data_IF_163006548538
#
_entry.id   IF_163006548538
#
_cell.length_a   1.000
_cell.length_b   1.000
_cell.length_c   1.000
_cell.angle_alpha   90.00
_cell.angle_beta   90.00
_cell.angle_gamma   90.00
#
_symmetry.space_group_name_H-M   'P 1'
#
loop_
_entity.id
_entity.type
_entity.pdbx_description
1 polymer ?
#
# COMPACT_ATOMS: atom_id res chain seq x y z
N UNK A 1 44.34 33.33 -92.61
CA UNK A 1 42.90 34.42 -92.52
C UNK A 1 43.26 35.74 -92.90
N UNK A 2 44.84 36.28 -93.11
CA UNK A 2 45.18 37.81 -93.40
C UNK A 2 45.17 37.55 -94.84
N UNK A 3 45.68 37.05 -95.42
CA UNK A 3 45.83 36.91 -97.00
C UNK A 3 44.57 37.10 -98.17
N UNK A 4 43.62 35.86 -97.79
CA UNK A 4 42.27 36.48 -98.65
C UNK A 4 41.95 37.20 -98.52
N UNK A 5 41.63 38.20 -97.15
CA UNK A 5 40.98 39.24 -96.57
C UNK A 5 41.69 40.58 -97.49
N UNK A 6 42.81 40.68 -97.21
CA UNK A 6 44.07 41.35 -98.25
C UNK A 6 43.84 41.30 -99.57
N UNK A 7 43.71 40.07 -100.47
CA UNK A 7 43.76 39.78 -101.79
C UNK A 7 42.18 40.75 -101.98
N UNK A 8 41.12 40.69 -101.28
CA UNK A 8 40.11 40.99 -101.85
C UNK A 8 39.99 42.41 -101.44
N UNK A 9 40.58 43.24 -100.36
CA UNK A 9 40.67 44.46 -100.32
C UNK A 9 41.71 45.57 -101.44
N UNK A 10 42.56 44.40 -101.78
CA UNK A 10 43.67 44.82 -102.74
C UNK A 10 42.98 44.99 -104.26
N UNK A 11 41.94 43.66 -104.58
CA UNK A 11 41.93 43.51 -106.00
C UNK A 11 40.47 44.96 -105.25
N UNK A 12 39.60 45.34 -104.58
CA UNK A 12 38.95 46.36 -104.56
C UNK A 12 39.60 47.27 -105.00
N UNK A 13 40.50 48.10 -104.07
CA UNK A 13 41.23 49.18 -104.28
C UNK A 13 41.51 49.17 -105.76
N UNK A 14 42.37 47.83 -106.10
CA UNK A 14 42.39 48.09 -107.71
C UNK A 14 41.33 48.19 -108.80
N UNK A 15 40.12 48.00 -108.48
CA UNK A 15 39.15 48.36 -109.07
C UNK A 15 38.63 49.80 -108.92
N UNK A 16 38.62 50.22 -107.91
CA UNK A 16 38.09 51.69 -107.16
C UNK A 16 39.51 52.90 -108.12
N UNK A 17 40.44 52.47 -107.96
CA UNK A 17 41.66 53.59 -108.97
C UNK A 17 41.75 53.24 -110.11
N UNK A 18 40.93 52.73 -110.87
CA UNK A 18 40.60 51.71 -112.18
C UNK A 18 40.38 53.05 -113.28
N UNK A 19 40.78 52.88 -114.25
CA UNK A 19 40.73 54.38 -115.59
C UNK A 19 39.36 53.93 -115.83
N UNK A 20 37.71 54.72 -115.75
CA UNK A 20 36.71 54.53 -116.41
C UNK A 20 37.20 54.44 -117.50
N UNK A 21 36.08 54.16 -118.82
CA UNK A 21 36.01 53.99 -119.93
C UNK A 21 34.67 54.64 -120.76
N UNK A 22 34.80 56.12 -121.13
CA UNK A 22 33.70 56.79 -121.37
C UNK A 22 32.93 56.55 -122.06
N UNK A 23 31.20 57.22 -121.20
CA UNK A 23 29.92 56.65 -121.98
C UNK A 23 29.57 55.53 -121.90
N UNK A 24 30.98 54.76 -120.51
CA UNK A 24 30.03 52.89 -120.00
C UNK A 24 30.38 53.28 -118.50
N UNK A 25 30.11 52.02 -118.23
CA UNK A 25 30.26 51.98 -116.94
C UNK A 25 31.14 50.60 -116.52
N UNK A 26 32.14 50.82 -117.30
CA UNK A 26 33.51 49.83 -117.54
C UNK A 26 34.38 50.58 -117.21
N UNK A 27 35.29 49.82 -116.35
CA UNK A 27 36.74 50.33 -116.38
C UNK A 27 37.82 49.57 -116.73
N UNK A 28 38.94 50.19 -116.91
CA UNK A 28 40.17 49.25 -117.62
C UNK A 28 41.51 49.14 -115.97
N UNK A 29 41.65 47.84 -115.92
CA UNK A 29 42.57 47.53 -114.65
C UNK A 29 43.06 46.20 -115.96
N UNK A 30 44.99 46.40 -114.81
CA UNK A 30 45.97 45.56 -115.32
C UNK A 30 45.24 44.15 -114.94
N UNK A 31 45.28 43.30 -116.47
CA UNK A 31 44.74 42.57 -116.36
C UNK A 31 45.65 41.02 -115.95
N UNK A 32 46.94 41.53 -116.20
CA UNK A 32 48.12 40.57 -115.55
C UNK A 32 47.88 40.46 -113.78
N UNK A 33 47.73 42.04 -113.03
CA UNK A 33 47.98 42.17 -111.43
C UNK A 33 46.43 41.50 -110.87
N UNK A 34 45.22 42.01 -111.52
CA UNK A 34 44.20 41.42 -111.48
C UNK A 34 44.18 39.77 -111.22
N UNK A 35 44.92 39.48 -112.08
CA UNK A 35 45.01 37.57 -112.21
C UNK A 35 45.28 37.27 -110.99
N UNK A 36 46.85 37.70 -110.96
CA UNK A 36 47.70 37.25 -109.87
C UNK A 36 46.66 37.73 -108.63
N UNK A 37 46.26 38.78 -107.84
CA UNK A 37 45.78 38.45 -107.09
C UNK A 37 44.45 37.49 -106.62
N UNK A 38 43.85 37.47 -108.16
CA UNK A 38 42.98 36.49 -107.86
C UNK A 38 43.44 34.76 -107.67
N UNK A 39 44.22 34.21 -108.31
CA UNK A 39 45.22 33.05 -108.17
C UNK A 39 45.80 33.06 -106.46
N UNK A 40 46.28 34.37 -106.14
CA UNK A 40 46.67 33.90 -104.53
C UNK A 40 45.71 34.27 -103.93
N UNK A 41 44.06 34.46 -104.07
CA UNK A 41 43.27 34.22 -103.27
C UNK A 41 42.34 32.86 -103.48
N UNK A 42 42.44 32.59 -104.60
CA UNK A 42 41.81 30.83 -105.04
C UNK A 42 42.93 30.05 -103.98
N UNK A 43 44.49 30.47 -104.08
CA UNK A 43 45.05 29.25 -103.46
C UNK A 43 45.02 29.75 -101.84
N UNK A 44 44.79 31.00 -101.69
CA UNK A 44 44.54 31.10 -99.58
C UNK A 44 43.60 30.68 -99.26
N UNK A 45 41.94 30.52 -99.45
CA UNK A 45 40.57 30.48 -99.55
C UNK A 45 40.39 28.97 -99.27
N UNK A 46 41.04 27.93 -99.68
CA UNK A 46 40.90 26.73 -99.56
C UNK A 46 41.47 26.17 -98.24
N UNK A 47 42.82 26.60 -98.07
CA UNK A 47 43.60 26.35 -96.56
C UNK A 47 42.98 27.70 -95.79
N UNK A 48 42.40 28.46 -95.73
CA UNK A 48 41.53 28.77 -94.22
C UNK A 48 40.57 28.47 -94.32
N UNK A 49 39.76 28.11 -95.36
CA UNK A 49 38.37 27.46 -94.60
C UNK A 49 38.46 26.23 -94.13
N UNK A 50 39.79 25.22 -94.18
CA UNK A 50 40.59 24.16 -93.79
C UNK A 50 41.22 24.12 -92.36
N UNK A 51 41.46 25.70 -92.26
CA UNK A 51 41.86 26.46 -90.90
C UNK A 51 40.70 26.20 -89.78
N UNK A 52 39.92 26.90 -90.93
CA UNK A 52 37.91 27.50 -89.77
C UNK A 52 37.33 25.80 -89.32
N UNK A 53 37.64 25.05 -90.28
CA UNK A 53 36.78 23.81 -89.98
C UNK A 53 37.53 23.22 -89.15
N UNK A 54 39.00 22.81 -89.12
CA UNK A 54 39.71 22.26 -87.90
C UNK A 54 39.84 22.84 -86.61
N UNK A 55 39.15 24.27 -86.25
CA UNK A 55 39.04 24.89 -85.35
C UNK A 55 37.23 24.81 -84.60
N UNK A 56 36.27 24.51 -85.91
CA UNK A 56 34.52 23.69 -85.27
C UNK A 56 34.66 22.41 -85.10
N UNK A 57 35.69 21.91 -85.62
CA UNK A 57 35.75 20.47 -85.29
C UNK A 57 36.33 19.96 -84.18
N UNK A 58 37.55 21.23 -83.82
CA UNK A 58 38.17 20.61 -82.10
C UNK A 58 36.95 21.26 -81.35
N UNK A 59 36.37 22.29 -81.36
CA UNK A 59 35.28 22.86 -80.72
C UNK A 59 34.50 21.88 -80.32
N UNK A 60 33.87 21.12 -81.74
CA UNK A 60 32.92 19.94 -81.58
C UNK A 60 33.61 18.81 -80.34
N UNK A 61 34.74 18.35 -80.42
CA UNK A 61 35.50 17.56 -79.54
C UNK A 61 35.29 17.86 -78.29
N UNK A 62 36.00 19.03 -78.17
CA UNK A 62 35.90 20.29 -76.48
C UNK A 62 34.69 19.84 -76.04
N UNK A 63 33.44 20.27 -76.52
CA UNK A 63 31.68 19.83 -75.66
C UNK A 63 31.78 18.64 -75.74
N UNK A 64 31.85 17.75 -76.63
CA UNK A 64 31.25 16.18 -76.73
C UNK A 64 32.47 15.73 -75.17
N UNK A 65 33.41 16.05 -75.56
CA UNK A 65 34.39 15.41 -74.24
C UNK A 65 33.58 16.23 -72.56
N UNK A 66 33.30 17.35 -72.79
CA UNK A 66 32.94 17.72 -71.49
C UNK A 66 31.83 17.55 -71.13
N UNK A 67 30.43 17.36 -72.44
CA UNK A 67 29.53 16.02 -71.87
C UNK A 67 30.05 15.35 -71.34
N UNK A 68 30.24 14.47 -71.88
CA UNK A 68 30.52 13.51 -71.40
C UNK A 68 31.36 13.30 -70.20
N UNK A 69 32.05 13.99 -69.97
CA UNK A 69 33.11 14.37 -68.53
C UNK A 69 32.03 14.25 -67.62
N UNK A 70 30.99 15.11 -67.55
CA UNK A 70 29.66 15.93 -67.00
C UNK A 70 29.16 14.62 -66.58
N UNK A 71 28.26 13.98 -67.81
CA UNK A 71 27.87 13.06 -67.50
C UNK A 71 28.24 11.88 -66.93
N UNK A 72 29.41 11.81 -66.95
CA UNK A 72 29.67 10.70 -65.83
C UNK A 72 29.78 10.67 -64.45
N UNK A 73 30.70 12.53 -64.51
CA UNK A 73 30.09 12.99 -63.10
C UNK A 73 29.14 12.61 -62.16
N UNK A 74 28.45 13.26 -63.11
CA UNK A 74 26.74 13.59 -62.35
C UNK A 74 26.45 11.80 -62.15
N UNK A 75 26.58 10.81 -62.97
CA UNK A 75 26.29 9.16 -62.58
C UNK A 75 27.29 8.73 -61.32
N UNK A 76 28.28 9.21 -61.44
CA UNK A 76 29.16 8.65 -60.38
C UNK A 76 28.62 9.47 -58.90
N UNK A 77 28.64 11.05 -58.96
CA UNK A 77 27.93 11.47 -57.35
C UNK A 77 26.76 10.81 -57.05
N UNK A 78 25.81 10.75 -58.34
CA UNK A 78 24.36 9.99 -57.77
C UNK A 78 24.45 8.59 -57.25
N UNK A 79 25.29 7.65 -57.93
CA UNK A 79 26.00 6.46 -57.25
C UNK A 79 26.31 6.49 -55.88
N UNK A 80 27.40 7.56 -55.71
CA UNK A 80 27.68 7.76 -54.15
C UNK A 80 26.83 8.11 -53.14
N UNK A 81 25.84 9.42 -53.51
CA UNK A 81 25.08 9.32 -53.21
C UNK A 81 23.40 8.38 -52.86
N UNK A 82 23.41 7.77 -53.03
CA UNK A 82 22.43 6.35 -53.20
C UNK A 82 22.96 5.53 -52.12
N UNK A 83 24.01 5.21 -52.28
CA UNK A 83 25.02 4.42 -51.22
C UNK A 83 24.91 4.78 -49.84
N UNK A 84 25.77 6.40 -49.86
CA UNK A 84 25.10 7.26 -48.71
C UNK A 84 23.63 7.03 -47.75
N UNK A 85 23.10 7.29 -48.73
CA UNK A 85 21.44 7.51 -48.16
C UNK A 85 21.19 5.88 -47.57
N UNK A 86 21.81 4.66 -48.52
CA UNK A 86 21.09 3.42 -48.56
C UNK A 86 21.95 3.24 -47.06
N UNK A 87 23.14 3.70 -46.58
CA UNK A 87 24.01 2.67 -45.46
C UNK A 87 23.73 3.95 -44.45
N UNK A 88 23.54 5.33 -44.41
CA UNK A 88 22.87 6.20 -43.01
C UNK A 88 21.38 5.83 -43.00
N UNK A 89 20.25 5.05 -43.84
CA UNK A 89 18.99 4.62 -43.24
C UNK A 89 19.37 3.31 -42.31
N UNK A 90 20.35 2.42 -43.40
CA UNK A 90 20.37 1.50 -42.48
C UNK A 90 20.88 1.06 -40.97
N UNK A 91 21.91 1.83 -40.89
CA UNK A 91 22.70 2.42 -39.74
C UNK A 91 21.43 3.17 -39.06
N UNK A 92 20.56 4.25 -38.80
CA UNK A 92 19.82 4.83 -38.61
C UNK A 92 18.20 3.64 -37.70
N UNK A 93 18.14 3.30 -38.60
CA UNK A 93 17.40 2.05 -38.76
C UNK A 93 17.62 0.87 -37.30
N UNK A 94 18.75 0.73 -37.20
CA UNK A 94 19.54 -0.43 -36.63
C UNK A 94 20.21 0.26 -35.31
N UNK A 95 20.12 1.57 -35.20
CA UNK A 95 20.37 2.82 -34.04
C UNK A 95 18.59 2.77 -33.12
N UNK A 96 17.83 2.83 -34.08
CA UNK A 96 16.57 2.88 -33.58
C UNK A 96 15.88 1.23 -32.94
N UNK A 97 16.52 0.70 -33.97
CA UNK A 97 16.01 -1.10 -33.22
C UNK A 97 16.85 -1.53 -31.52
N UNK A 98 18.22 -1.04 -31.71
CA UNK A 98 19.00 -1.12 -30.51
C UNK A 98 18.24 -0.54 -29.12
N UNK A 99 17.51 0.83 -29.74
CA UNK A 99 17.31 1.48 -28.24
C UNK A 99 16.00 1.09 -28.05
N UNK A 100 15.16 0.70 -29.05
CA UNK A 100 13.69 0.20 -28.39
C UNK A 100 13.94 -1.09 -27.65
N UNK A 101 14.74 -1.82 -27.91
CA UNK A 101 15.34 -3.16 -27.67
C UNK A 101 15.77 -3.06 -25.90
N UNK A 102 16.91 -2.01 -25.55
CA UNK A 102 17.17 -1.74 -24.67
C UNK A 102 16.07 -1.01 -23.38
N UNK A 103 14.84 -0.05 -24.72
CA UNK A 103 13.83 0.37 -23.70
C UNK A 103 13.11 -0.68 -23.17
N UNK A 104 12.90 -1.67 -23.89
CA UNK A 104 11.83 -2.64 -23.56
C UNK A 104 12.71 -3.18 -22.56
N UNK A 105 13.83 -3.62 -22.28
CA UNK A 105 14.24 -4.52 -21.58
C UNK A 105 15.19 -3.66 -19.70
N UNK A 106 15.09 -2.20 -20.54
CA UNK A 106 15.03 -1.73 -19.06
C UNK A 106 13.88 -1.52 -18.44
N UNK A 107 12.44 -1.40 -19.29
CA UNK A 107 10.89 -1.09 -18.19
C UNK A 107 11.00 -2.72 -18.00
N UNK A 108 11.13 -3.96 -18.81
CA UNK A 108 11.42 -5.03 -18.15
C UNK A 108 11.56 -5.18 -16.90
N UNK A 109 13.06 -4.92 -16.82
CA UNK A 109 13.83 -5.01 -15.57
C UNK A 109 12.94 -3.91 -14.22
N UNK A 110 12.88 -3.19 -14.30
CA UNK A 110 11.80 -1.92 -13.59
C UNK A 110 10.61 -2.42 -13.25
N UNK A 111 9.88 -3.04 -14.03
CA UNK A 111 8.60 -4.03 -13.69
C UNK A 111 8.90 -4.80 -12.45
N UNK A 112 10.06 -5.64 -13.06
CA UNK A 112 10.25 -6.98 -12.07
C UNK A 112 10.91 -6.45 -10.71
N UNK A 113 11.63 -5.32 -10.70
CA UNK A 113 12.27 -5.05 -9.46
C UNK A 113 10.52 -4.15 -8.72
N UNK A 114 10.19 -3.67 -9.15
CA UNK A 114 8.77 -3.22 -8.52
C UNK A 114 8.21 -4.24 -8.52
N UNK A 115 7.46 -5.07 -8.71
CA UNK A 115 7.28 -6.33 -8.23
C UNK A 115 7.85 -6.41 -6.72
N UNK A 116 9.12 -7.38 -6.93
CA UNK A 116 10.11 -7.62 -6.08
C UNK A 116 9.44 -6.80 -4.87
N UNK A 117 10.10 -5.32 -5.01
CA UNK A 117 9.58 -4.75 -3.75
C UNK A 117 8.58 -4.72 -3.35
N UNK A 118 7.42 -4.51 -4.20
CA UNK A 118 5.92 -4.88 -3.38
C UNK A 118 5.90 -6.00 -2.95
N UNK A 119 6.24 -6.65 -3.42
CA UNK A 119 6.25 -8.64 -2.38
C UNK A 119 7.08 -8.53 -0.92
N UNK A 120 8.63 -7.75 -1.51
CA UNK A 120 9.08 -7.94 -0.02
C UNK A 120 8.71 -7.17 1.10
N UNK A 121 7.93 -5.75 0.68
CA UNK A 121 7.24 -4.82 1.72
C UNK A 121 5.69 -5.74 2.08
N UNK A 122 5.20 -6.49 1.18
CA UNK A 122 4.24 -6.88 2.02
C UNK A 122 4.32 -8.10 3.17
N UNK A 123 5.31 -8.72 2.49
CA UNK A 123 5.87 -9.64 3.77
C UNK A 123 6.51 -9.22 5.08
N UNK A 124 7.19 -7.87 4.63
CA UNK A 124 7.25 -7.63 6.09
C UNK A 124 6.75 -6.64 6.93
N UNK A 125 5.40 -6.06 5.82
CA UNK A 125 4.39 -5.55 6.86
C UNK A 125 3.16 -6.58 7.61
N UNK A 126 3.21 -7.94 6.82
CA UNK A 126 2.63 -8.97 7.50
C UNK A 126 3.10 -9.48 8.57
N UNK A 127 5.02 -9.63 8.73
CA UNK A 127 5.55 -9.92 9.75
C UNK A 127 5.67 -8.91 10.79
N UNK A 128 5.36 -7.77 10.63
CA UNK A 128 5.30 -6.34 11.58
C UNK A 128 4.30 -6.30 12.50
N UNK A 129 3.36 -6.63 11.48
CA UNK A 129 1.81 -6.58 12.01
C UNK A 129 1.82 -7.74 12.98
N UNK A 130 1.63 -8.97 13.08
CA UNK A 130 1.34 -10.05 13.55
C UNK A 130 2.25 -10.29 14.21
N UNK A 131 3.65 -10.16 14.05
CA UNK A 131 4.62 -9.35 15.61
C UNK A 131 3.46 -8.57 16.39
N UNK A 132 3.42 -7.82 16.09
CA UNK A 132 3.00 -6.62 17.22
C UNK A 132 1.30 -7.14 17.27
N UNK A 133 0.61 -7.45 16.50
CA UNK A 133 -0.73 -8.06 17.26
C UNK A 133 -0.56 -9.38 18.14
N UNK A 134 0.61 -10.57 18.45
CA UNK A 134 1.33 -11.50 19.26
C UNK A 134 1.23 -10.54 20.68
N UNK A 135 2.11 -9.88 20.08
CA UNK A 135 3.07 -9.32 21.68
C UNK A 135 1.72 -8.30 22.11
N UNK A 136 0.72 -7.84 21.34
CA UNK A 136 -0.59 -6.89 22.23
C UNK A 136 -1.43 -7.74 22.89
N UNK A 137 -1.48 -8.65 22.22
CA UNK A 137 -2.22 -10.19 23.11
C UNK A 137 -1.63 -10.66 23.85
N UNK A 138 0.13 -10.69 24.21
CA UNK A 138 0.73 -11.22 25.18
C UNK A 138 0.52 -10.35 26.29
N UNK A 139 0.13 -8.81 26.07
CA UNK A 139 0.40 -7.72 27.16
C UNK A 139 -1.00 -7.64 27.67
N UNK A 140 -1.83 -8.01 26.98
CA UNK A 140 -3.48 -8.25 27.34
C UNK A 140 -3.85 -9.15 28.34
N UNK A 141 -2.68 -10.15 27.93
CA UNK A 141 -3.31 -11.70 29.09
C UNK A 141 -2.44 -11.41 29.98
N UNK A 142 -1.30 -11.04 29.84
CA UNK A 142 -0.26 -10.40 31.14
C UNK A 142 -1.29 -9.93 32.02
N UNK A 143 -1.08 -8.18 31.26
CA UNK A 143 -2.32 -7.18 32.26
C UNK A 143 -3.41 -7.74 33.57
N UNK A 144 -4.37 -8.33 32.32
CA UNK A 144 -5.19 -9.25 33.32
C UNK A 144 -4.83 -10.05 33.84
N UNK A 145 -4.16 -11.05 34.29
CA UNK A 145 -3.82 -11.71 35.05
C UNK A 145 -3.19 -11.13 36.38
N UNK A 146 -2.27 -10.12 35.98
CA UNK A 146 -1.69 -9.31 37.23
C UNK A 146 -2.70 -8.46 37.90
N UNK A 147 -4.03 -7.98 36.89
CA UNK A 147 -4.79 -7.25 37.93
C UNK A 147 -5.83 -8.61 38.68
N UNK A 148 -6.30 -9.37 38.36
CA UNK A 148 -6.70 -10.63 38.91
C UNK A 148 -5.94 -10.81 40.15
N UNK A 149 -4.66 -10.68 39.89
CA UNK A 149 -4.02 -11.68 41.35
C UNK A 149 -3.86 -10.26 42.24
N UNK A 150 -3.80 -8.49 42.00
CA UNK A 150 -4.16 -7.70 42.37
C UNK A 150 -5.21 -7.38 43.35
N UNK A 151 -6.15 -7.99 42.39
CA UNK A 151 -8.22 -8.04 43.21
C UNK A 151 -8.14 -9.19 43.78
N UNK A 152 -7.42 -10.27 43.86
CA UNK A 152 -7.52 -11.50 44.85
C UNK A 152 -7.06 -11.18 45.78
N UNK A 153 -5.37 -10.60 46.10
CA UNK A 153 -4.55 -10.30 46.92
C UNK A 153 -5.70 -8.94 47.81
N UNK A 154 -6.47 -8.08 47.63
CA UNK A 154 -7.26 -7.16 47.81
C UNK A 154 -8.26 -7.40 48.66
N UNK A 155 -9.09 -8.20 48.07
CA UNK A 155 -9.94 -9.04 48.73
C UNK A 155 -9.70 -9.97 49.91
N UNK A 156 -8.10 -10.94 49.92
CA UNK A 156 -7.50 -11.61 51.13
C UNK A 156 -7.52 -10.31 51.84
N UNK A 157 -6.59 -9.61 51.75
CA UNK A 157 -6.82 -8.51 52.61
C UNK A 157 -7.80 -7.89 53.26
N UNK A 158 -8.59 -7.31 52.77
CA UNK A 158 -9.92 -6.85 52.98
C UNK A 158 -10.37 -7.95 53.70
N UNK A 159 -10.42 -9.01 53.84
CA UNK A 159 -11.07 -10.29 54.60
C UNK A 159 -10.41 -9.58 55.82
N UNK A 160 -9.72 -10.28 55.61
CA UNK A 160 -8.36 -9.80 57.02
C UNK A 160 -8.72 -8.87 57.90
N UNK A 161 -8.71 -7.48 57.73
CA UNK A 161 -8.87 -6.45 57.76
C UNK A 161 -10.32 -6.17 58.41
N UNK A 162 -11.06 -6.63 58.09
CA UNK A 162 -12.43 -6.87 58.82
C UNK A 162 -12.74 -7.88 60.02
N UNK A 163 -11.97 -9.61 59.43
CA UNK A 163 -11.99 -10.33 60.58
C UNK A 163 -11.53 -10.02 61.77
N UNK A 164 -10.12 -8.94 61.66
CA UNK A 164 -9.70 -8.23 62.85
C UNK A 164 -9.96 -6.51 63.64
N UNK A 165 -10.90 -6.48 63.09
CA UNK A 165 -11.71 -5.41 63.59
C UNK A 165 -11.93 -5.65 64.80
N UNK A 166 -12.21 -4.68 66.01
CA UNK A 166 -12.84 -4.64 67.02
C UNK A 166 -14.12 -4.87 66.92
N UNK A 167 -14.74 -4.37 66.01
CA UNK A 167 -16.70 -4.51 65.82
C UNK A 167 -16.95 -5.68 65.36
N UNK A 168 -15.83 -6.14 64.66
CA UNK A 168 -16.70 -7.48 64.64
C UNK A 168 -15.95 -8.94 65.70
N UNK A 169 -14.69 -8.77 65.94
CA UNK A 169 -14.56 -9.47 67.35
C UNK A 169 -15.64 -9.03 68.46
N UNK A 170 -15.73 -7.91 68.64
CA UNK A 170 -16.78 -7.69 69.80
C UNK A 170 -17.95 -8.56 69.54
N UNK A 171 -18.80 -8.26 68.37
CA UNK A 171 -19.85 -8.81 67.64
C UNK A 171 -20.33 -10.37 67.77
N UNK A 172 -18.95 -10.83 67.37
CA UNK A 172 -18.59 -12.20 68.05
C UNK A 172 -19.18 -12.71 68.96
N UNK A 173 -18.08 -11.91 69.84
CA UNK A 173 -18.08 -12.33 71.33
C UNK A 173 -19.71 -12.22 71.77
N UNK A 174 -20.12 -11.30 71.62
CA UNK A 174 -21.98 -11.00 71.89
C UNK A 174 -22.91 -11.72 71.20
N UNK A 175 -22.64 -11.86 69.71
CA UNK A 175 -23.16 -13.16 69.65
C UNK A 175 -22.94 -14.32 70.08
N UNK A 176 -22.01 -15.27 70.28
CA UNK A 176 -21.65 -16.25 71.29
C UNK A 176 -22.27 -15.82 72.76
N UNK A 177 -22.21 -14.58 73.25
CA UNK A 177 -23.07 -14.76 74.50
C UNK A 177 -24.41 -14.68 74.74
N UNK A 178 -24.87 -14.25 73.59
CA UNK A 178 -26.48 -14.21 73.03
C UNK A 178 -26.79 -15.67 73.51
N UNK A 179 -26.18 -16.31 72.17
CA UNK A 179 -25.95 -18.11 72.11
C UNK A 179 -26.20 -18.89 73.30
N UNK A 180 -25.34 -18.68 74.13
CA UNK A 180 -25.19 -18.81 75.35
C UNK A 180 -25.86 -18.97 76.44
N UNK A 181 -26.27 -17.41 76.60
CA UNK A 181 -27.25 -17.02 76.99
C UNK A 181 -28.68 -17.82 76.87
N UNK A 182 -28.89 -17.95 75.75
CA UNK A 182 -30.29 -18.59 75.29
C UNK A 182 -30.38 -19.97 75.80
N UNK A 183 -29.37 -20.80 75.15
CA UNK A 183 -28.98 -22.30 76.05
C UNK A 183 -28.77 -22.49 77.37
N UNK A 184 -28.48 -21.51 78.29
CA UNK A 184 -28.58 -21.70 79.84
C UNK A 184 -30.09 -21.12 80.03
N UNK A 185 -30.31 -19.99 79.77
CA UNK A 185 -32.20 -20.03 80.02
C UNK A 185 -32.81 -20.98 79.46
N UNK A 186 -32.65 -21.70 78.09
CA UNK A 186 -33.52 -22.49 77.80
C UNK A 186 -33.25 -23.99 78.71
N UNK A 187 -31.85 -24.49 79.06
CA UNK A 187 -31.56 -25.49 79.83
C UNK A 187 -32.35 -24.92 81.68
N UNK A 188 -32.59 -23.81 81.94
CA UNK A 188 -33.04 -23.14 83.51
C UNK A 188 -34.79 -23.33 83.13
N UNK A 189 -35.05 -22.79 82.05
CA UNK A 189 -36.33 -22.94 82.12
C UNK A 189 -36.87 -24.80 82.03
N UNK A 190 -36.32 -25.44 81.45
CA UNK A 190 -36.78 -26.79 81.46
C UNK A 190 -36.29 -27.81 82.97
N UNK A 191 -35.42 -26.96 83.78
CA UNK A 191 -35.00 -27.91 85.23
C UNK A 191 -36.34 -27.22 85.72
N UNK A 192 -36.74 -25.86 85.56
CA UNK A 192 -37.96 -25.09 86.43
C UNK A 192 -39.12 -25.87 86.40
N UNK A 193 -39.42 -26.02 85.06
CA UNK A 193 -40.55 -26.97 84.61
C UNK A 193 -40.64 -27.98 85.34
N UNK A 194 -39.56 -28.99 85.17
CA UNK A 194 -39.90 -30.50 85.61
C UNK A 194 -39.74 -30.11 87.34
N UNK A 195 -38.90 -29.44 88.50
CA UNK A 195 -39.88 -28.90 89.12
C UNK A 195 -40.67 -29.23 89.99
N UNK A 196 -41.24 -27.73 89.29
CA UNK A 196 -42.43 -27.69 89.32
C UNK A 196 -43.84 -28.49 88.53
N UNK A 197 -43.06 -29.39 88.03
CA UNK A 197 -44.27 -30.28 87.62
C UNK A 197 -44.13 -31.46 88.55
N UNK A 198 -42.73 -31.86 89.24
CA UNK A 198 -42.50 -32.92 90.42
C UNK A 198 -43.30 -32.30 91.58
N UNK A 199 -43.09 -30.86 92.43
CA UNK A 199 -43.18 -30.39 92.89
C UNK A 199 -45.26 -30.59 93.41
N UNK A 200 -45.79 -30.34 91.90
CA UNK A 200 -47.29 -30.38 91.97
C UNK A 200 -47.61 -32.15 92.00
N UNK A 201 -46.79 -32.16 91.18
CA UNK A 201 -47.35 -34.30 91.36
C UNK A 201 -47.05 -34.62 93.07
N UNK A 202 -46.13 -33.89 93.36
CA UNK A 202 -46.01 -34.06 95.18
C UNK A 202 -47.13 -33.98 96.00
N UNK A 203 -47.39 -32.57 95.64
CA UNK A 203 -48.54 -31.81 96.70
C UNK A 203 -50.43 -32.67 96.16
N UNK A 204 -50.42 -32.85 95.01
CA UNK A 204 -51.01 -33.87 94.44
C UNK A 204 -51.72 -35.46 95.08
N UNK A 205 -50.26 -36.38 94.86
CA UNK A 205 -49.97 -37.10 96.23
C UNK A 205 -50.50 -37.42 97.64
N UNK A 206 -50.12 -35.94 98.12
CA UNK A 206 -50.20 -35.74 99.61
C UNK A 206 -51.57 -35.69 99.65
N UNK A 207 -52.25 -34.62 98.77
CA UNK A 207 -54.05 -34.80 98.55
C UNK A 207 -54.87 -36.02 98.56
N UNK A 208 -54.38 -36.84 97.67
CA UNK A 208 -54.45 -37.92 97.18
C UNK A 208 -54.40 -38.98 98.38
N UNK A 209 -53.35 -38.77 99.23
CA UNK A 209 -53.12 -39.73 100.37
C UNK A 209 -54.02 -39.07 101.48
N UNK A 210 -54.14 -37.93 101.99
CA UNK A 210 -55.28 -37.11 102.89
C UNK A 210 -56.47 -37.53 102.92
N UNK A 211 -56.79 -37.64 100.93
CA UNK A 211 -57.83 -37.96 100.79
C UNK A 211 -58.27 -39.77 101.29
N UNK A 212 -57.28 -40.37 101.06
CA UNK A 212 -57.25 -41.92 101.22
C UNK A 212 -57.45 -42.02 102.82
N UNK A 213 -57.04 -41.25 103.94
CA UNK A 213 -56.54 -41.54 104.51
C UNK A 213 -57.90 -41.09 105.85
N UNK A 214 -58.84 -40.08 104.96
CA UNK A 214 -60.02 -39.49 105.36
C UNK A 214 -61.24 -40.80 105.07
N UNK A 215 -61.12 -41.36 103.35
CA UNK A 215 -61.47 -42.38 103.23
C UNK A 215 -61.65 -43.78 104.33
N UNK A 216 -60.48 -43.73 104.84
CA UNK A 216 -60.06 -45.23 105.65
C UNK A 216 -60.82 -45.00 106.85
N UNK A 217 -60.40 -43.39 107.37
CA UNK A 217 -61.40 -42.95 108.45
C UNK A 217 -62.85 -43.28 108.60
N UNK A 218 -63.61 -42.97 107.50
CA UNK A 218 -64.90 -43.00 107.25
C UNK A 218 -65.06 -44.65 107.17
N UNK A 219 -64.15 -45.24 106.39
CA UNK A 219 -64.56 -46.58 106.34
C UNK A 219 -64.18 -47.43 107.47
N UNK A 220 -63.62 -46.80 108.85
CA UNK A 220 -63.34 -47.65 110.02
C UNK A 220 -64.07 -46.88 110.80
N UNK A 221 -64.71 -45.65 111.02
CA UNK A 221 -65.66 -45.24 111.74
C UNK A 221 -67.17 -45.67 111.13
N UNK A 222 -67.44 -46.00 110.12
CA UNK A 222 -68.49 -46.87 109.60
C UNK A 222 -68.49 -48.80 110.15
N UNK A 223 -66.83 -49.17 110.57
CA UNK A 223 -66.47 -50.25 110.68
C UNK A 223 -66.58 -50.19 112.49
N UNK A 224 -67.04 -49.12 113.19
CA UNK A 224 -67.39 -48.78 114.98
C UNK A 224 -67.96 -48.26 115.11
N UNK A 225 -68.44 -47.59 114.28
CA UNK A 225 -69.99 -46.60 114.21
C UNK A 225 -71.18 -47.88 114.16
N UNK A 226 -71.32 -49.10 114.84
CA UNK A 226 -72.66 -50.09 115.19
C UNK A 226 -72.18 -50.64 116.41
N UNK A 227 -72.06 -48.96 117.71
CA UNK A 227 -72.33 -49.51 118.94
C UNK A 227 -72.16 -48.37 120.17
N UNK A 228 -72.72 -47.63 120.55
CA UNK A 228 -73.35 -47.13 121.73
C UNK A 228 -72.30 -46.15 122.26
N UNK A 229 -72.70 -45.13 122.81
CA UNK A 229 -73.38 -44.26 123.58
C UNK A 229 -73.26 -43.17 124.71
N UNK A 230 -73.65 -41.97 125.05
CA UNK A 230 -73.38 -41.52 125.86
C UNK A 230 -72.13 -40.56 126.57
N UNK A 231 -72.17 -39.35 126.88
CA UNK A 231 -73.48 -38.41 127.53
C UNK A 231 -72.92 -37.36 128.31
N UNK A 232 -73.38 -36.18 127.73
CA UNK A 232 -73.59 -35.07 128.40
C UNK A 232 -72.37 -34.40 129.21
N UNK A 233 -72.05 -32.44 128.99
CA UNK A 233 -72.71 -31.64 129.52
C UNK A 233 -72.10 -30.82 129.43
N UNK A 234 -72.76 -29.61 128.80
CA UNK A 234 -73.11 -28.18 129.11
C UNK A 234 -71.38 -26.85 129.33
N UNK A 235 -71.60 -26.07 128.61
CA UNK A 235 -70.98 -24.70 129.70
C UNK A 235 -70.28 -23.54 128.30
N UNK A 236 -71.40 -22.81 128.25
CA UNK A 236 -71.18 -21.56 127.60
C UNK A 236 -70.80 -20.17 127.76
N UNK A 237 -70.61 -19.24 126.95
CA UNK A 237 -69.36 -19.19 126.63
C UNK A 237 -68.72 -17.55 127.24
N UNK A 238 -67.49 -17.05 126.19
CA UNK A 238 -67.37 -15.21 126.24
C UNK A 238 -66.33 -15.01 125.48
N UNK A 239 -65.91 -14.34 124.97
CA UNK A 239 -64.95 -13.00 124.83
C UNK A 239 -63.59 -12.79 124.91
N UNK A 240 -63.72 -12.20 123.24
CA UNK A 240 -62.53 -10.89 123.05
C UNK A 240 -61.04 -11.64 122.28
#
# INVERSE_FOLDING_TARGET
>A
MYKTFQGMDDLQNMVEQAYGVPMTSNCMVPRREVLDILDEMRNAIPIEMDDAQDVLDHRSSIISDAQERADSLIADAEAERDQILASAKAQADSMVQDAEDRAASTVAQAENEADRLINDARDEYDHVTSRAAAEADRLVTSGNESYQRSVDEGIAEQQRLVSNSEVVRNAEAEAQRIVQSAHADSDRLRTECDRYVDSTLAEFEESLTNTLRTVGRDRAALRKGAGVSGYRSHGEPGRN
#
